data_IF_248464478553
#
_entry.id   IF_248464478553
#
_cell.length_a   1.000
_cell.length_b   1.000
_cell.length_c   1.000
_cell.angle_alpha   90.00
_cell.angle_beta   90.00
_cell.angle_gamma   90.00
#
_symmetry.space_group_name_H-M   'P 1'
#
loop_
_entity.id
_entity.type
_entity.pdbx_description
1 polymer ?
#
# COMPACT_ATOMS: atom_id res chain seq x y z
N UNK A 1 -44.61 16.39 8.15
CA UNK A 1 -43.55 16.70 7.87
C UNK A 1 -42.18 16.76 8.49
N UNK A 2 -41.68 15.19 8.86
CA UNK A 2 -40.09 14.60 8.19
C UNK A 2 -39.31 15.60 7.91
N UNK A 3 -38.09 15.17 8.59
CA UNK A 3 -37.16 14.52 7.85
C UNK A 3 -36.60 13.27 8.46
N UNK A 4 -35.70 12.40 7.98
CA UNK A 4 -35.88 10.72 8.47
C UNK A 4 -34.00 10.88 8.15
N UNK A 5 -33.96 10.67 9.78
CA UNK A 5 -32.47 10.30 9.52
C UNK A 5 -32.26 8.53 8.70
N UNK A 6 -31.38 8.76 7.89
CA UNK A 6 -30.65 7.72 6.85
C UNK A 6 -29.14 7.73 8.00
N UNK A 7 -29.32 6.48 8.96
CA UNK A 7 -28.09 5.84 9.31
C UNK A 7 -28.29 4.91 8.04
N UNK A 8 -27.58 4.97 6.81
CA UNK A 8 -27.08 3.79 6.21
C UNK A 8 -25.11 3.98 6.20
N UNK A 9 -24.72 2.82 6.99
CA UNK A 9 -23.00 3.79 6.76
C UNK A 9 -22.52 3.41 5.67
N UNK A 10 -22.80 4.14 4.79
CA UNK A 10 -21.90 4.53 3.60
C UNK A 10 -21.19 5.67 4.12
N UNK A 11 -19.50 5.26 3.76
CA UNK A 11 -18.15 5.51 4.02
C UNK A 11 -18.55 7.02 3.78
N UNK A 12 -18.34 8.05 4.26
CA UNK A 12 -18.57 9.32 3.39
C UNK A 12 -17.40 9.71 2.88
N UNK A 13 -17.64 10.53 1.59
CA UNK A 13 -16.35 11.20 0.87
C UNK A 13 -15.57 11.33 1.48
N UNK A 14 -15.58 12.47 3.00
CA UNK A 14 -14.21 12.49 3.84
C UNK A 14 -13.81 11.09 4.05
N UNK A 15 -14.29 10.25 4.35
CA UNK A 15 -13.62 8.89 5.45
C UNK A 15 -12.85 8.53 4.31
N UNK A 16 -13.32 8.29 2.56
CA UNK A 16 -12.81 7.70 1.64
C UNK A 16 -11.24 8.70 1.42
N UNK A 17 -11.36 9.73 1.52
CA UNK A 17 -10.47 10.99 1.09
C UNK A 17 -9.10 10.49 2.35
N UNK A 18 -10.01 10.90 3.92
CA UNK A 18 -9.30 9.82 4.98
C UNK A 18 -8.29 8.90 5.05
N UNK A 19 -9.10 8.27 4.15
CA UNK A 19 -7.93 6.76 4.19
C UNK A 19 -6.92 6.30 3.56
N UNK A 20 -7.11 7.56 2.14
CA UNK A 20 -5.56 7.54 1.17
C UNK A 20 -5.02 8.66 1.87
N UNK A 21 -4.97 9.37 2.77
CA UNK A 21 -4.14 10.74 3.60
C UNK A 21 -3.40 10.08 4.63
N UNK A 22 -3.66 9.28 5.48
CA UNK A 22 -3.49 9.05 6.71
C UNK A 22 -2.64 7.66 6.63
N UNK A 23 -1.76 6.98 7.71
CA UNK A 23 -1.21 5.85 7.48
C UNK A 23 -2.23 5.19 8.82
N UNK A 24 -2.12 4.11 9.10
CA UNK A 24 -3.01 3.26 10.16
C UNK A 24 -2.16 3.65 11.27
N UNK A 25 -2.28 4.67 12.23
CA UNK A 25 -1.62 5.18 13.30
C UNK A 25 -2.73 3.87 14.64
N UNK A 26 -1.94 2.89 15.07
CA UNK A 26 -2.81 2.32 16.00
C UNK A 26 -2.82 3.11 17.18
N UNK A 27 -3.77 4.06 17.34
CA UNK A 27 -4.30 4.70 18.78
C UNK A 27 -5.67 4.04 19.53
N UNK A 28 -4.94 2.95 20.58
CA UNK A 28 -5.74 3.08 21.47
C UNK A 28 -4.87 3.13 22.81
N UNK A 29 -5.06 4.60 23.04
CA UNK A 29 -5.24 5.05 24.57
C UNK A 29 -5.92 6.31 24.35
N UNK A 30 -7.20 5.90 25.53
CA UNK A 30 -7.51 7.28 26.11
C UNK A 30 -8.36 6.83 27.00
N UNK A 31 -8.81 7.53 28.49
CA UNK A 31 -9.07 6.68 29.67
C UNK A 31 -10.04 7.11 29.98
N UNK A 32 -10.84 5.90 30.90
CA UNK A 32 -11.53 5.62 32.40
C UNK A 32 -13.27 6.11 32.07
N UNK A 33 -14.43 5.99 33.24
CA UNK A 33 -13.84 5.42 34.10
C UNK A 33 -14.80 4.11 34.91
N UNK A 34 -13.89 3.54 36.01
CA UNK A 34 -14.56 2.97 37.29
C UNK A 34 -16.49 2.23 37.25
N UNK A 35 -16.93 1.15 37.28
CA UNK A 35 -17.67 0.91 38.13
C UNK A 35 -17.82 -0.79 38.52
N UNK A 36 -17.54 -0.72 39.93
CA UNK A 36 -18.46 -1.97 40.56
C UNK A 36 -18.44 -3.59 39.91
N UNK A 37 -17.77 -4.47 40.91
CA UNK A 37 -17.59 -5.92 40.91
C UNK A 37 -19.25 -6.45 41.83
N UNK A 38 -19.37 -7.75 42.12
CA UNK A 38 -19.26 -8.71 42.70
C UNK A 38 -19.02 -10.05 42.25
N UNK A 39 -18.89 -10.49 43.15
CA UNK A 39 -17.85 -12.08 44.05
C UNK A 39 -18.22 -13.01 43.06
N UNK A 40 -17.60 -14.09 43.12
CA UNK A 40 -17.25 -15.62 42.81
C UNK A 40 -18.25 -16.44 43.30
N UNK A 41 -18.83 -16.95 42.34
CA UNK A 41 -18.93 -18.88 42.72
C UNK A 41 -18.06 -20.16 42.01
N UNK A 42 -17.45 -20.37 42.83
CA UNK A 42 -16.75 -21.76 43.46
C UNK A 42 -18.54 -22.91 43.01
N UNK A 43 -18.58 -23.80 42.30
CA UNK A 43 -17.33 -24.99 42.62
C UNK A 43 -17.89 -25.90 40.70
N UNK A 44 -17.27 -26.95 40.53
CA UNK A 44 -17.15 -28.50 40.03
C UNK A 44 -18.50 -28.51 38.69
N UNK A 45 -17.57 -29.58 37.39
CA UNK A 45 -17.21 -30.34 37.84
C UNK A 45 -16.62 -31.10 36.62
N UNK A 46 -15.15 -31.53 36.41
CA UNK A 46 -14.89 -32.91 35.55
C UNK A 46 -14.73 -32.89 34.36
N UNK A 47 -13.99 -33.20 33.21
CA UNK A 47 -13.10 -34.44 32.67
C UNK A 47 -12.61 -33.90 31.72
N UNK A 48 -10.86 -34.45 31.72
CA UNK A 48 -10.07 -34.09 30.19
C UNK A 48 -8.75 -34.60 31.17
N UNK A 49 -9.25 -36.06 30.23
CA UNK A 49 -7.86 -36.68 30.46
C UNK A 49 -6.49 -36.61 29.86
N UNK A 50 -5.45 -37.20 30.74
CA UNK A 50 -4.09 -37.20 30.16
C UNK A 50 -4.06 -37.84 28.70
N UNK A 51 -3.51 -37.33 27.69
CA UNK A 51 -3.32 -38.37 26.64
C UNK A 51 -1.53 -37.35 25.91
N UNK A 52 -0.87 -38.04 25.44
CA UNK A 52 0.92 -37.76 26.12
C UNK A 52 1.34 -38.38 24.39
N UNK A 53 1.68 -37.07 23.93
CA UNK A 53 1.94 -37.53 22.47
C UNK A 53 4.19 -36.73 22.29
N UNK A 54 4.41 -37.37 23.16
CA UNK A 54 6.01 -38.01 22.42
C UNK A 54 6.47 -36.80 21.12
N UNK A 55 7.57 -36.07 21.71
CA UNK A 55 8.68 -35.98 20.61
C UNK A 55 9.84 -36.86 20.39
N UNK A 56 10.07 -37.11 19.21
CA UNK A 56 11.40 -38.29 19.05
C UNK A 56 12.75 -37.42 18.75
N UNK A 57 13.38 -38.00 20.09
CA UNK A 57 15.19 -37.68 20.31
C UNK A 57 15.85 -38.83 19.71
N UNK A 58 16.41 -38.16 18.34
CA UNK A 58 17.10 -39.25 17.57
C UNK A 58 18.55 -39.21 18.28
N UNK A 59 18.95 -40.36 19.29
CA UNK A 59 20.08 -41.27 19.39
C UNK A 59 21.27 -41.57 18.27
N UNK A 60 21.83 -41.38 18.57
CA UNK A 60 23.34 -42.04 17.40
C UNK A 60 24.14 -42.39 18.51
N UNK A 61 24.26 -44.07 18.65
CA UNK A 61 25.06 -44.88 19.02
C UNK A 61 26.64 -44.67 18.51
N UNK A 62 27.43 -44.67 19.86
CA UNK A 62 28.99 -45.20 19.15
C UNK A 62 29.16 -46.07 20.84
N UNK A 63 29.24 -47.28 20.05
CA UNK A 63 29.97 -48.41 21.40
C UNK A 63 31.20 -48.52 21.17
N UNK A 64 31.95 -48.40 22.55
CA UNK A 64 32.99 -49.15 22.73
C UNK A 64 34.78 -48.86 21.83
N UNK A 65 35.55 -48.79 22.42
CA UNK A 65 36.88 -49.61 22.77
C UNK A 65 37.77 -49.00 23.80
N UNK A 66 37.74 -49.70 25.25
CA UNK A 66 39.40 -50.24 25.72
C UNK A 66 40.53 -49.20 25.17
N UNK A 67 41.23 -48.19 25.78
CA UNK A 67 42.56 -48.60 25.99
C UNK A 67 42.85 -47.73 27.13
N UNK A 68 43.75 -48.74 27.72
CA UNK A 68 45.25 -47.81 28.38
C UNK A 68 46.50 -48.62 28.55
N UNK A 69 47.16 -47.66 27.61
CA UNK A 69 48.96 -47.24 28.29
C UNK A 69 49.56 -46.49 26.96
N UNK A 70 50.70 -46.24 27.82
CA UNK A 70 52.03 -45.31 27.26
C UNK A 70 51.83 -44.46 26.56
N UNK A 71 51.91 -43.08 26.76
CA UNK A 71 52.93 -42.06 26.37
C UNK A 71 53.94 -42.86 25.45
N UNK A 72 54.05 -42.26 24.49
CA UNK A 72 54.88 -42.02 23.25
C UNK A 72 54.58 -40.62 22.40
N UNK A 73 55.82 -39.33 22.66
CA UNK A 73 55.84 -37.84 21.71
C UNK A 73 55.92 -38.72 20.35
N UNK A 74 55.02 -38.41 19.68
CA UNK A 74 55.10 -38.19 18.02
C UNK A 74 54.55 -36.88 17.40
N UNK A 75 55.30 -36.16 16.89
CA UNK A 75 55.40 -34.97 16.58
C UNK A 75 54.15 -35.25 14.96
N UNK A 76 53.32 -35.00 15.02
CA UNK A 76 52.13 -34.77 14.13
C UNK A 76 52.06 -33.29 13.88
N UNK A 77 52.26 -32.69 12.55
CA UNK A 77 52.31 -31.62 12.62
C UNK A 77 50.60 -31.32 12.47
N UNK A 78 49.92 -29.64 12.50
CA UNK A 78 48.87 -29.73 12.58
C UNK A 78 48.62 -29.30 10.95
N UNK A 79 48.51 -30.16 10.09
CA UNK A 79 48.32 -29.68 8.82
C UNK A 79 47.11 -29.20 9.11
N UNK A 80 46.70 -27.65 9.30
CA UNK A 80 45.65 -26.18 9.14
C UNK A 80 45.44 -26.79 7.79
N UNK A 81 44.00 -27.84 7.93
CA UNK A 81 43.21 -27.88 6.62
C UNK A 81 42.81 -26.29 6.14
N UNK A 82 43.63 -26.18 5.00
CA UNK A 82 43.14 -23.93 4.56
C UNK A 82 41.79 -24.38 4.10
N UNK A 83 40.74 -23.96 4.70
CA UNK A 83 39.28 -24.72 3.98
C UNK A 83 39.16 -23.95 2.55
N UNK A 84 39.15 -24.93 1.87
CA UNK A 84 38.94 -24.87 0.24
C UNK A 84 37.98 -24.07 -0.22
N UNK A 85 38.11 -22.84 -0.72
CA UNK A 85 37.41 -21.50 -1.36
C UNK A 85 36.88 -21.95 -2.33
N UNK A 86 35.89 -22.12 -2.93
CA UNK A 86 35.66 -21.66 -4.12
C UNK A 86 34.75 -21.33 -4.46
N UNK A 87 34.64 -20.34 -5.91
CA UNK A 87 33.88 -19.46 -6.73
C UNK A 87 33.05 -19.96 -7.39
N UNK A 88 31.74 -18.99 -6.65
CA UNK A 88 30.28 -19.02 -7.01
C UNK A 88 30.07 -17.93 -7.62
N UNK A 89 28.51 -18.07 -8.50
CA UNK A 89 28.66 -16.80 -8.90
C UNK A 89 26.71 -16.67 -8.41
N UNK A 90 26.45 -15.43 -7.96
CA UNK A 90 25.26 -15.02 -7.20
C UNK A 90 25.45 -13.89 -8.07
N UNK A 91 23.91 -13.46 -8.10
CA UNK A 91 23.35 -12.67 -9.40
C UNK A 91 24.44 -11.96 -10.15
N UNK A 92 25.54 -12.69 -10.80
CA UNK A 92 26.07 -12.21 -11.74
C UNK A 92 27.89 -12.01 -11.17
N UNK A 93 27.95 -11.80 -9.78
CA UNK A 93 28.96 -11.64 -9.08
C UNK A 93 29.92 -12.71 -8.26
N UNK A 94 31.15 -13.23 -9.06
CA UNK A 94 32.24 -14.11 -8.73
C UNK A 94 32.28 -13.82 -7.02
N UNK A 95 31.74 -14.86 -6.27
CA UNK A 95 32.19 -15.09 -4.47
C UNK A 95 33.08 -16.06 -4.40
N UNK A 96 34.04 -16.15 -3.39
CA UNK A 96 34.92 -17.38 -2.84
C UNK A 96 33.60 -17.77 -1.89
N UNK A 97 33.55 -19.05 -1.77
CA UNK A 97 32.74 -19.73 -0.41
C UNK A 97 33.45 -21.14 -0.29
N UNK A 98 32.97 -21.53 1.11
CA UNK A 98 33.66 -22.69 1.44
C UNK A 98 32.68 -23.78 0.62
N UNK A 99 33.30 -25.01 0.46
CA UNK A 99 32.32 -26.30 0.46
C UNK A 99 31.02 -26.51 1.25
N UNK A 100 31.27 -25.79 2.58
CA UNK A 100 30.18 -26.34 3.63
C UNK A 100 28.89 -24.77 3.56
N UNK A 101 29.85 -23.96 2.62
CA UNK A 101 28.28 -22.80 2.86
C UNK A 101 27.82 -23.05 1.29
N UNK A 102 28.65 -23.76 0.36
CA UNK A 102 28.06 -24.26 -0.77
C UNK A 102 26.93 -25.29 -0.61
N UNK A 103 26.94 -26.41 0.05
CA UNK A 103 26.30 -27.32 0.65
C UNK A 103 24.59 -26.80 1.60
N UNK A 104 25.26 -25.99 2.02
CA UNK A 104 24.31 -25.52 3.06
C UNK A 104 23.49 -24.43 2.35
N UNK A 105 24.14 -23.33 1.73
CA UNK A 105 23.00 -23.17 0.00
C UNK A 105 22.67 -24.07 -0.67
N UNK A 106 22.94 -24.60 -1.05
CA UNK A 106 21.91 -25.75 -2.28
C UNK A 106 20.45 -26.20 -1.63
N UNK A 107 20.87 -26.84 -0.03
CA UNK A 107 20.04 -27.49 0.79
C UNK A 107 18.73 -26.19 1.38
N UNK A 108 19.36 -24.98 1.37
CA UNK A 108 18.57 -24.01 2.19
C UNK A 108 17.91 -23.56 0.83
N UNK A 109 18.23 -23.46 -0.42
CA UNK A 109 17.94 -23.26 -1.93
C UNK A 109 16.72 -23.95 -2.14
N UNK A 110 16.80 -25.60 -1.95
CA UNK A 110 16.09 -26.57 -2.07
C UNK A 110 15.09 -26.73 -1.16
N UNK A 111 15.15 -26.27 0.30
CA UNK A 111 13.82 -25.65 0.88
C UNK A 111 13.12 -25.28 0.80
N UNK A 112 13.41 -23.88 0.54
CA UNK A 112 12.96 -22.52 0.22
C UNK A 112 11.73 -22.63 -1.11
N UNK A 113 12.66 -23.10 -2.19
CA UNK A 113 11.85 -23.50 -3.13
C UNK A 113 11.13 -24.35 -2.86
N UNK A 114 11.00 -25.75 -2.25
CA UNK A 114 9.49 -26.37 -1.69
C UNK A 114 8.74 -25.80 -1.35
N UNK A 115 8.95 -25.02 0.36
CA UNK A 115 8.35 -24.40 0.84
C UNK A 115 7.71 -23.04 -0.25
N UNK A 116 8.14 -22.51 -0.64
CA UNK A 116 7.59 -21.31 -1.94
C UNK A 116 6.37 -21.96 -2.96
N UNK A 117 6.52 -23.40 -3.12
CA UNK A 117 6.23 -23.97 -4.01
C UNK A 117 4.89 -24.37 -3.36
N UNK A 118 4.92 -25.01 -1.92
CA UNK A 118 3.58 -25.48 -1.28
C UNK A 118 2.95 -24.35 -0.79
N UNK A 119 3.58 -23.25 -0.06
CA UNK A 119 2.80 -22.03 -0.12
C UNK A 119 2.07 -21.76 -1.44
N UNK A 120 2.18 -21.59 -2.53
CA UNK A 120 1.63 -21.11 -3.89
C UNK A 120 0.88 -22.09 -4.11
N UNK A 121 0.93 -23.45 -3.88
CA UNK A 121 0.27 -24.48 -3.79
C UNK A 121 -1.52 -24.05 -2.72
N UNK A 122 -0.95 -24.16 -1.27
CA UNK A 122 -1.54 -23.69 -0.66
C UNK A 122 -2.73 -22.35 -0.73
N UNK A 123 -1.66 -20.84 -1.03
CA UNK A 123 -2.96 -19.93 -1.44
C UNK A 123 -3.82 -20.13 -2.81
N UNK A 124 -3.43 -20.81 -3.47
CA UNK A 124 -3.71 -21.29 -4.67
C UNK A 124 -5.50 -22.06 -4.30
N UNK A 125 -5.13 -23.36 -3.44
CA UNK A 125 -5.92 -23.93 -3.16
C UNK A 125 -7.18 -23.33 -2.14
N UNK A 126 -6.81 -22.11 -1.02
CA UNK A 126 -7.28 -21.60 -0.42
C UNK A 126 -7.86 -20.49 -1.48
N UNK A 127 -7.64 -20.02 -2.63
CA UNK A 127 -8.52 -19.17 -3.42
C UNK A 127 -9.38 -19.97 -4.13
N UNK A 128 -8.92 -21.00 -4.77
CA UNK A 128 -10.46 -21.89 -5.17
C UNK A 128 -11.15 -22.08 -3.73
N UNK A 129 -11.34 -22.19 -2.90
CA UNK A 129 -11.70 -22.61 -1.85
C UNK A 129 -12.89 -20.70 -1.53
N UNK A 130 -12.21 -20.26 -1.55
CA UNK A 130 -12.88 -19.01 -1.23
C UNK A 130 -13.49 -18.93 -2.33
N UNK A 131 -13.63 -18.86 -3.90
CA UNK A 131 -14.58 -18.50 -4.93
C UNK A 131 -15.70 -19.81 -5.19
N UNK A 132 -15.35 -21.39 -4.68
CA UNK A 132 -16.29 -21.65 -4.43
C UNK A 132 -17.19 -21.80 -3.66
N UNK A 133 -16.59 -20.99 -2.40
CA UNK A 133 -17.52 -20.79 -1.13
C UNK A 133 -18.47 -19.48 -1.72
N UNK A 134 -17.77 -18.53 -2.56
CA UNK A 134 -18.54 -17.33 -2.68
C UNK A 134 -19.63 -17.96 -3.78
N UNK A 135 -19.15 -19.01 -4.73
CA UNK A 135 -20.27 -19.62 -5.90
C UNK A 135 -21.44 -20.70 -5.51
N UNK A 136 -21.56 -20.67 -4.21
CA UNK A 136 -22.25 -21.95 -3.43
C UNK A 136 -22.97 -20.48 -2.71
N UNK A 137 -22.62 -19.65 -2.17
CA UNK A 137 -23.28 -18.34 -1.81
C UNK A 137 -24.19 -17.68 -2.68
N UNK A 138 -23.50 -17.55 -3.69
CA UNK A 138 -24.60 -16.67 -4.57
C UNK A 138 -25.51 -18.10 -5.03
N UNK A 139 -25.63 -19.34 -5.11
CA UNK A 139 -26.30 -19.95 -5.40
C UNK A 139 -27.65 -20.23 -4.13
N UNK A 140 -27.12 -19.99 -3.32
CA UNK A 140 -27.72 -19.84 -2.04
C UNK A 140 -28.70 -18.70 -1.71
N UNK A 141 -28.18 -17.97 -2.33
CA UNK A 141 -29.15 -15.98 -2.69
C UNK A 141 -30.27 -16.81 -3.91
N UNK A 142 -30.09 -16.84 -5.18
CA UNK A 142 -30.26 -16.90 -5.83
C UNK A 142 -31.99 -18.16 -5.65
N UNK A 143 -31.82 -19.35 -4.55
CA UNK A 143 -32.65 -20.14 -4.28
C UNK A 143 -33.29 -19.04 -3.48
N UNK A 144 -32.49 -18.19 -2.59
CA UNK A 144 -34.12 -17.75 -1.55
C UNK A 144 -34.45 -16.72 -1.66
N UNK A 145 -33.82 -16.15 -3.40
CA UNK A 145 -35.12 -15.13 -4.17
C UNK A 145 -36.11 -15.82 -5.10
N UNK A 146 -35.96 -17.14 -4.93
CA UNK A 146 -37.09 -18.08 -5.77
C UNK A 146 -38.02 -18.41 -4.60
N UNK A 147 -37.38 -19.20 -3.59
CA UNK A 147 -38.43 -18.91 -2.48
C UNK A 147 -39.15 -18.01 -2.12
N UNK A 148 -38.97 -16.51 -2.27
CA UNK A 148 -39.39 -15.92 -1.72
C UNK A 148 -40.24 -15.25 -2.93
N UNK A 149 -39.89 -15.65 -4.05
CA UNK A 149 -41.11 -15.00 -5.40
C UNK A 149 -42.13 -16.36 -4.97
N UNK A 150 -41.75 -17.75 -4.79
CA UNK A 150 -42.59 -18.77 -4.65
C UNK A 150 -43.82 -17.98 -3.31
N UNK A 151 -43.71 -17.89 -2.30
CA UNK A 151 -43.92 -17.17 -1.04
C UNK A 151 -45.12 -16.49 -2.07
N UNK A 152 -44.37 -15.42 -2.26
CA UNK A 152 -45.33 -14.03 -2.65
C UNK A 152 -46.03 -14.33 -3.88
N UNK A 153 -46.20 -15.46 -4.45
CA UNK A 153 -47.19 -15.82 -5.11
C UNK A 153 -48.51 -16.72 -4.69
N UNK A 154 -47.81 -16.80 -3.52
CA UNK A 154 -48.98 -18.10 -2.55
C UNK A 154 -49.57 -17.40 -2.13
N UNK A 155 -48.93 -16.38 -1.13
CA UNK A 155 -49.38 -15.78 -0.20
C UNK A 155 -50.00 -14.36 -0.99
N UNK A 156 -51.31 -14.89 -1.11
CA UNK A 156 -52.21 -13.28 -1.83
C UNK A 156 -52.58 -12.39 -0.52
N UNK A 157 -53.05 -11.30 -0.52
CA UNK A 157 -53.53 -10.44 0.64
C UNK A 157 -53.87 -10.84 1.36
N UNK A 158 -53.68 -10.38 2.41
CA UNK A 158 -54.51 -11.10 3.94
C UNK A 158 -56.13 -11.15 3.97
N UNK A 159 -56.48 -12.26 3.97
CA UNK A 159 -57.90 -12.29 3.81
C UNK A 159 -58.76 -12.02 4.77
N UNK A 160 -60.36 -11.63 4.23
CA UNK A 160 -60.73 -10.61 4.99
C UNK A 160 -61.49 -12.05 5.72
N UNK A 161 -60.75 -12.43 7.18
CA UNK A 161 -61.03 -13.06 8.22
C UNK A 161 -62.47 -12.73 8.73
N UNK A 162 -63.57 -11.71 8.91
CA UNK A 162 -64.56 -11.44 9.04
C UNK A 162 -65.31 -11.92 8.27
N UNK A 163 -65.20 -11.89 6.65
CA UNK A 163 -66.42 -12.47 5.76
C UNK A 163 -66.36 -14.39 5.71
N UNK A 164 -64.67 -14.66 5.89
CA UNK A 164 -64.57 -15.95 6.18
C UNK A 164 -64.94 -16.54 7.54
N UNK A 165 -65.21 -15.55 8.18
CA UNK A 165 -66.25 -16.17 9.90
C UNK A 165 -67.84 -16.08 9.35
N UNK A 166 -68.00 -15.77 8.56
CA UNK A 166 -69.80 -16.30 8.06
C UNK A 166 -70.18 -17.07 7.57
N UNK A 167 -68.83 -17.53 6.71
CA UNK A 167 -68.79 -18.95 5.49
C UNK A 167 -68.54 -20.12 6.11
N UNK A 168 -67.14 -20.10 7.16
CA UNK A 168 -66.67 -20.76 7.43
C UNK A 168 -67.18 -21.27 9.05
N UNK A 169 -66.78 -22.91 9.20
CA UNK A 169 -66.66 -23.18 10.37
C UNK A 169 -65.93 -23.12 11.80
N UNK A 170 -65.78 -22.46 12.73
CA UNK A 170 -64.94 -22.47 13.38
C UNK A 170 -63.55 -23.10 13.54
N UNK A 171 -63.49 -24.67 13.11
CA UNK A 171 -62.68 -24.96 13.26
C UNK A 171 -61.73 -24.66 11.60
N UNK A 172 -62.31 -25.11 10.72
CA UNK A 172 -61.87 -24.70 9.20
C UNK A 172 -60.83 -23.02 9.24
N UNK A 173 -61.98 -22.35 10.22
CA UNK A 173 -61.25 -20.68 10.55
C UNK A 173 -59.96 -21.08 10.97
N UNK A 174 -59.66 -21.71 12.03
CA UNK A 174 -58.42 -21.92 12.90
C UNK A 174 -57.48 -22.24 11.83
N UNK A 175 -57.87 -22.94 11.52
CA UNK A 175 -56.60 -24.09 10.69
C UNK A 175 -56.07 -23.13 9.58
N UNK A 176 -57.39 -22.33 8.99
CA UNK A 176 -56.71 -21.40 8.12
C UNK A 176 -56.16 -20.03 8.35
N UNK A 177 -56.20 -19.65 9.38
CA UNK A 177 -55.48 -18.55 10.21
C UNK A 177 -54.24 -19.49 10.72
N UNK A 178 -53.94 -20.77 11.19
CA UNK A 178 -52.87 -20.81 11.38
C UNK A 178 -51.96 -21.51 10.15
N UNK A 179 -52.50 -21.53 9.50
CA UNK A 179 -52.01 -21.86 8.08
C UNK A 179 -50.97 -20.34 7.67
N UNK A 180 -52.14 -19.58 7.39
CA UNK A 180 -51.74 -17.71 7.02
C UNK A 180 -50.78 -17.56 8.22
N UNK A 181 -50.40 -17.67 9.55
CA UNK A 181 -49.71 -16.87 10.69
C UNK A 181 -48.43 -17.58 10.44
N UNK A 182 -48.39 -19.27 9.58
CA UNK A 182 -47.35 -20.33 9.29
C UNK A 182 -46.81 -19.30 8.09
N UNK A 183 -47.13 -19.35 7.19
CA UNK A 183 -46.36 -18.75 5.83
C UNK A 183 -45.90 -17.37 5.99
N UNK A 184 -46.93 -16.22 7.14
CA UNK A 184 -46.22 -15.08 7.28
C UNK A 184 -44.98 -15.13 7.93
N UNK A 185 -44.50 -16.07 9.00
CA UNK A 185 -43.67 -16.04 9.57
C UNK A 185 -42.43 -16.75 8.86
N UNK A 186 -42.88 -18.05 7.94
CA UNK A 186 -42.10 -18.41 6.86
C UNK A 186 -41.23 -16.96 5.69
N UNK A 187 -42.41 -16.13 5.32
CA UNK A 187 -42.09 -15.29 4.59
C UNK A 187 -41.15 -14.16 5.43
N UNK A 188 -41.36 -13.79 6.61
CA UNK A 188 -40.22 -12.76 7.68
C UNK A 188 -38.71 -13.63 7.66
N UNK A 189 -38.76 -15.01 7.78
CA UNK A 189 -37.50 -15.60 8.00
C UNK A 189 -36.98 -15.63 6.89
N UNK A 190 -37.40 -16.17 5.49
CA UNK A 190 -36.96 -15.64 4.37
C UNK A 190 -36.01 -14.55 4.34
N UNK A 191 -37.02 -13.48 4.10
CA UNK A 191 -36.62 -11.86 4.30
C UNK A 191 -35.30 -11.55 5.43
N UNK A 192 -35.64 -12.25 6.65
CA UNK A 192 -34.79 -11.83 7.12
C UNK A 192 -33.28 -12.58 6.98
N UNK A 193 -33.25 -13.60 6.45
CA UNK A 193 -31.89 -14.11 5.85
C UNK A 193 -31.43 -13.20 4.26
N UNK A 194 -32.21 -13.03 3.71
CA UNK A 194 -31.44 -12.06 2.89
C UNK A 194 -31.17 -10.85 2.95
N UNK A 195 -31.78 -10.52 3.83
CA UNK A 195 -31.49 -9.37 4.69
C UNK A 195 -29.73 -9.95 5.21
N UNK A 196 -29.84 -10.70 5.65
CA UNK A 196 -28.53 -10.83 6.45
C UNK A 196 -27.53 -11.52 5.18
N UNK A 197 -27.72 -11.93 4.27
CA UNK A 197 -26.79 -12.29 3.34
C UNK A 197 -26.21 -11.38 2.36
N UNK A 198 -27.30 -10.30 2.44
CA UNK A 198 -26.80 -8.95 1.85
C UNK A 198 -26.29 -7.76 2.11
N UNK A 199 -26.19 -7.85 3.56
CA UNK A 199 -25.17 -7.10 4.73
C UNK A 199 -23.75 -7.58 4.09
N UNK A 200 -23.75 -9.15 4.82
CA UNK A 200 -22.27 -9.97 4.25
C UNK A 200 -21.96 -9.48 3.17
N UNK A 201 -22.45 -9.43 2.18
CA UNK A 201 -21.48 -9.24 0.72
C UNK A 201 -21.50 -7.66 0.81
N UNK A 202 -22.29 -6.28 1.11
CA UNK A 202 -21.59 -5.59 1.16
C UNK A 202 -20.91 -4.89 2.32
N UNK A 203 -20.45 -5.45 2.85
CA UNK A 203 -19.54 -5.44 3.88
C UNK A 203 -18.12 -6.26 3.01
N UNK A 204 -18.17 -7.16 2.79
CA UNK A 204 -17.28 -7.90 1.92
C UNK A 204 -16.68 -7.08 0.88
N UNK A 205 -17.66 -6.31 -0.10
CA UNK A 205 -17.26 -5.59 -1.09
C UNK A 205 -16.56 -4.31 -0.70
N UNK A 206 -16.99 -3.70 0.71
CA UNK A 206 -16.24 -2.87 1.14
C UNK A 206 -14.80 -3.03 1.36
N UNK A 207 -14.20 -4.59 2.18
CA UNK A 207 -13.42 -4.57 2.31
C UNK A 207 -12.32 -4.92 0.96
N UNK A 208 -13.23 -5.76 0.24
CA UNK A 208 -12.55 -5.67 -1.18
C UNK A 208 -12.19 -4.24 -1.60
N UNK A 209 -12.98 -3.05 -1.65
CA UNK A 209 -12.65 -2.06 -2.32
C UNK A 209 -11.44 -1.37 -1.46
N UNK A 210 -11.46 -1.81 -0.49
CA UNK A 210 -10.39 -0.46 1.06
C UNK A 210 -9.28 -1.40 0.37
N UNK A 211 -9.27 -2.55 0.27
CA UNK A 211 -7.45 -3.69 -0.06
C UNK A 211 -7.15 -3.21 -1.76
N UNK A 212 -8.06 -2.82 -2.21
CA UNK A 212 -8.09 -2.60 -3.87
C UNK A 212 -7.27 -1.09 -4.21
N UNK A 213 -7.94 0.09 -2.98
CA UNK A 213 -7.45 1.13 -3.32
C UNK A 213 -6.05 1.32 -2.30
N UNK A 214 -6.07 0.50 -1.36
CA UNK A 214 -4.34 0.28 -0.54
C UNK A 214 -3.47 -0.09 -1.58
N UNK A 215 -3.72 -0.96 -2.62
CA UNK A 215 -3.05 -1.65 -4.01
C UNK A 215 -2.27 -0.07 -4.73
N UNK A 216 -3.55 0.12 -4.92
CA UNK A 216 -3.30 1.22 -5.79
C UNK A 216 -2.59 2.73 -5.39
N UNK A 217 -2.71 2.48 -3.75
CA UNK A 217 -1.58 3.35 -2.92
C UNK A 217 -0.58 3.36 -3.51
N UNK A 218 -0.15 1.75 -3.20
CA UNK A 218 1.36 1.31 -3.38
C UNK A 218 1.97 1.39 -4.58
N UNK A 219 1.26 1.23 -5.76
CA UNK A 219 1.33 1.32 -6.89
C UNK A 219 1.69 2.44 -7.53
N UNK A 220 0.59 3.47 -7.02
CA UNK A 220 0.85 5.27 -7.20
C UNK A 220 2.57 5.57 -6.56
N UNK A 221 2.71 5.43 -5.53
CA UNK A 221 3.71 5.56 -4.48
C UNK A 221 5.17 5.14 -5.36
N UNK A 222 4.94 3.56 -6.26
CA UNK A 222 6.13 3.23 -7.21
C UNK A 222 6.00 3.94 -8.50
N UNK A 223 5.18 3.91 -8.88
CA UNK A 223 4.81 5.01 -10.02
C UNK A 223 5.83 6.29 -10.08
N UNK A 224 5.12 7.50 -8.87
CA UNK A 224 5.35 8.59 -8.53
C UNK A 224 6.10 8.67 -7.07
N UNK A 225 7.91 8.16 -7.36
CA UNK A 225 8.91 8.64 -5.93
C UNK A 225 9.23 9.58 -5.54
N UNK A 226 8.82 10.95 -6.07
CA UNK A 226 8.22 12.20 -5.34
C UNK A 226 7.61 12.22 -4.14
N UNK A 227 6.47 11.20 -4.61
CA UNK A 227 5.15 11.40 -4.01
C UNK A 227 5.05 10.11 -2.55
N UNK A 228 6.78 9.51 -2.35
CA UNK A 228 6.89 9.16 -1.22
C UNK A 228 7.08 9.85 0.08
N UNK A 229 7.09 11.05 -0.06
CA UNK A 229 7.53 12.35 0.72
C UNK A 229 6.05 12.89 1.08
N UNK A 230 5.12 12.89 1.73
CA UNK A 230 3.85 13.01 2.17
C UNK A 230 3.55 14.65 2.17
N UNK A 231 4.59 15.81 2.22
CA UNK A 231 3.97 16.88 2.19
C UNK A 231 4.34 17.19 0.84
N UNK A 232 5.10 16.85 -0.27
CA UNK A 232 4.98 16.89 -1.78
C UNK A 232 4.36 16.45 -2.10
N UNK A 233 3.46 14.94 -1.89
CA UNK A 233 2.29 14.54 -2.56
C UNK A 233 1.21 15.42 -2.00
N UNK A 234 1.08 15.80 -0.94
CA UNK A 234 -0.52 17.00 -0.61
C UNK A 234 -0.17 17.98 -1.09
N UNK A 235 0.58 18.74 -1.30
CA UNK A 235 0.74 19.82 -1.95
C UNK A 235 0.83 20.02 -3.84
N UNK A 236 1.28 18.69 -4.45
CA UNK A 236 1.83 18.41 -5.85
C UNK A 236 0.16 17.96 -6.32
N UNK A 237 -0.71 16.75 -5.67
CA UNK A 237 -2.07 16.55 -5.51
C UNK A 237 -3.01 17.52 -5.75
N UNK A 238 -2.57 18.56 -5.20
CA UNK A 238 -3.73 19.69 -5.22
C UNK A 238 -3.90 20.61 -5.91
N UNK A 239 -2.46 20.60 -6.76
CA UNK A 239 -2.29 21.29 -7.91
C UNK A 239 -2.16 20.23 -9.47
N UNK A 240 -2.50 19.16 -9.12
CA UNK A 240 -2.47 18.06 -10.47
C UNK A 240 -4.49 18.15 -10.37
N UNK A 241 -4.69 18.09 -8.99
CA UNK A 241 -6.31 18.26 -9.10
C UNK A 241 -7.43 19.48 -9.80
N UNK A 242 -6.63 20.48 -9.10
CA UNK A 242 -6.79 21.73 -9.63
C UNK A 242 -6.23 22.33 -11.48
N UNK A 243 -5.36 21.13 -11.41
CA UNK A 243 -5.09 21.14 -13.23
C UNK A 243 -6.26 20.57 -14.11
N UNK A 244 -6.75 19.08 -13.51
CA UNK A 244 -7.58 18.09 -13.98
C UNK A 244 -8.63 19.14 -13.98
N UNK A 245 -9.45 19.94 -13.24
CA UNK A 245 -10.60 20.60 -13.12
C UNK A 245 -10.65 21.66 -13.95
N UNK A 246 -9.33 22.16 -14.51
CA UNK A 246 -8.96 23.85 -14.81
C UNK A 246 -9.18 23.58 -16.43
N UNK A 247 -8.27 22.22 -16.90
CA UNK A 247 -7.67 22.46 -17.89
C UNK A 247 -8.00 21.22 -18.82
N UNK A 248 -8.48 19.67 -18.09
CA UNK A 248 -9.85 18.95 -18.42
C UNK A 248 -11.28 18.78 -18.64
N UNK A 249 -11.33 19.56 -17.17
CA UNK A 249 -12.29 19.70 -17.03
C UNK A 249 -13.09 18.29 -16.01
N UNK A 250 -12.58 17.76 -15.61
CA UNK A 250 -13.57 16.53 -14.62
C UNK A 250 -13.84 17.01 -13.81
N UNK A 251 -15.21 16.92 -13.24
CA UNK A 251 -15.63 17.16 -12.13
C UNK A 251 -14.96 16.30 -10.78
N UNK A 252 -15.34 16.67 -9.56
CA UNK A 252 -14.65 16.76 -8.25
C UNK A 252 -15.33 15.43 -7.68
N UNK A 253 -16.68 14.89 -8.38
CA UNK A 253 -16.85 13.21 -7.98
C UNK A 253 -16.12 12.29 -8.92
N UNK A 254 -16.05 12.63 -10.13
CA UNK A 254 -14.77 11.89 -11.07
C UNK A 254 -13.39 12.05 -10.61
N UNK A 255 -13.01 12.53 -9.97
CA UNK A 255 -11.34 12.88 -9.45
C UNK A 255 -11.37 12.09 -8.29
N UNK A 256 -12.89 12.16 -7.37
CA UNK A 256 -12.55 11.64 -5.97
C UNK A 256 -13.02 9.96 -6.17
N UNK A 257 -13.65 9.61 -7.23
CA UNK A 257 -13.43 8.07 -7.57
C UNK A 257 -12.24 7.69 -8.34
N UNK A 258 -11.62 8.73 -8.82
CA UNK A 258 -10.45 7.78 -9.65
C UNK A 258 -9.11 7.93 -8.81
N UNK A 259 -9.02 6.44 -8.61
CA UNK A 259 -8.43 5.90 -7.69
C UNK A 259 -7.03 5.11 -8.47
N UNK A 260 -7.39 4.82 -9.66
CA UNK A 260 -6.41 4.30 -10.64
C UNK A 260 -5.14 4.81 -10.58
N UNK A 261 -3.46 4.35 -10.17
CA UNK A 261 -2.39 4.45 -9.94
C UNK A 261 -1.92 5.22 -11.51
N UNK A 262 -2.96 4.54 -12.91
CA UNK A 262 -2.20 4.73 -14.48
C UNK A 262 -2.74 6.35 -14.42
N UNK A 263 -4.04 6.33 -14.05
CA UNK A 263 -4.66 7.74 -14.39
C UNK A 263 -4.19 9.10 -13.82
N UNK A 264 -3.59 9.17 -12.24
CA UNK A 264 -3.16 9.51 -11.71
C UNK A 264 -1.78 10.13 -12.08
N UNK A 265 -0.66 8.95 -12.75
CA UNK A 265 0.69 9.03 -12.97
C UNK A 265 0.56 9.71 -14.70
N UNK A 266 -0.83 9.68 -15.56
CA UNK A 266 -0.64 10.48 -16.91
C UNK A 266 -1.16 11.69 -16.30
N UNK A 267 -2.06 12.69 -15.54
CA UNK A 267 -2.19 13.50 -15.11
C UNK A 267 -1.26 14.11 -14.57
N UNK A 268 -0.34 13.42 -13.87
CA UNK A 268 1.07 14.28 -13.09
C UNK A 268 1.81 13.97 -14.25
N UNK A 269 2.11 13.44 -15.24
CA UNK A 269 2.84 13.67 -16.39
C UNK A 269 2.48 14.96 -17.27
N UNK A 270 1.09 14.64 -17.68
CA UNK A 270 0.73 16.15 -17.97
C UNK A 270 0.80 17.56 -17.69
N UNK A 271 0.48 17.71 -16.30
CA UNK A 271 0.68 18.59 -15.62
C UNK A 271 1.92 19.05 -15.18
N UNK A 272 3.16 18.01 -15.03
CA UNK A 272 4.51 18.57 -15.05
C UNK A 272 4.77 19.05 -16.28
N UNK A 273 4.44 18.29 -17.96
CA UNK A 273 4.77 19.08 -19.02
C UNK A 273 4.41 19.99 -19.22
N UNK A 274 2.93 20.33 -19.11
CA UNK A 274 2.36 21.77 -19.08
C UNK A 274 2.99 22.96 -18.29
N UNK A 275 3.36 23.02 -17.08
CA UNK A 275 3.83 23.45 -16.39
C UNK A 275 5.49 23.90 -16.80
N UNK A 276 6.06 23.18 -17.31
CA UNK A 276 7.41 23.28 -17.72
C UNK A 276 7.41 23.90 -19.45
N UNK A 277 6.23 23.66 -19.89
CA UNK A 277 6.16 24.61 -21.41
C UNK A 277 5.59 25.98 -21.32
N UNK A 278 5.02 26.29 -19.97
CA UNK A 278 4.82 27.65 -19.89
C UNK A 278 5.94 28.03 -19.31
N UNK A 279 6.98 28.18 -18.30
CA UNK A 279 7.96 28.12 -17.69
C UNK A 279 9.09 28.19 -19.57
N UNK A 280 9.27 27.31 -20.51
CA UNK A 280 9.74 27.66 -21.55
C UNK A 280 10.25 29.61 -21.91
N UNK A 281 9.02 29.91 -22.54
CA UNK A 281 9.39 31.51 -22.69
C UNK A 281 9.60 32.36 -21.76
N UNK A 282 9.60 32.04 -20.02
CA UNK A 282 9.95 32.80 -19.53
C UNK A 282 12.03 32.45 -19.02
N UNK A 283 12.31 31.26 -19.22
CA UNK A 283 14.08 30.94 -19.38
C UNK A 283 14.02 31.77 -20.63
N UNK A 284 13.92 31.56 -21.87
CA UNK A 284 14.14 31.69 -23.19
C UNK A 284 14.42 33.20 -22.53
N UNK A 285 13.27 34.28 -21.60
CA UNK A 285 14.00 35.50 -21.82
C UNK A 285 14.99 35.98 -20.66
N UNK A 286 15.12 35.40 -19.78
CA UNK A 286 16.40 35.03 -18.79
C UNK A 286 17.49 35.20 -19.73
N UNK A 287 17.95 34.17 -20.36
CA UNK A 287 18.94 33.84 -21.18
C UNK A 287 18.96 35.24 -21.75
N UNK A 288 18.25 35.33 -22.73
CA UNK A 288 18.31 36.78 -23.38
C UNK A 288 18.94 37.80 -22.32
N UNK A 289 18.53 37.99 -21.59
CA UNK A 289 18.87 39.29 -20.35
C UNK A 289 20.24 38.76 -19.69
N UNK A 290 20.94 37.80 -19.72
CA UNK A 290 21.82 37.70 -19.09
C UNK A 290 22.99 38.39 -20.06
N UNK A 291 23.73 39.10 -19.24
CA UNK A 291 25.23 39.96 -19.94
C UNK A 291 25.56 38.53 -20.59
N UNK A 292 25.88 38.63 -22.29
CA UNK A 292 26.65 38.19 -23.19
C UNK A 292 28.35 38.03 -22.28
N UNK A 293 28.18 36.76 -22.26
CA UNK A 293 30.23 36.60 -21.46
C UNK A 293 31.13 37.99 -22.71
N UNK A 294 31.81 38.40 -21.88
CA UNK A 294 32.95 39.29 -22.65
C UNK A 294 33.48 38.01 -23.28
N UNK A 295 33.59 38.31 -25.14
CA UNK A 295 34.11 37.82 -26.04
C UNK A 295 35.89 38.04 -24.79
N UNK A 296 36.48 36.65 -25.23
CA UNK A 296 38.04 36.82 -24.73
C UNK A 296 38.67 37.89 -25.31
N UNK A 297 38.83 39.02 -24.61
CA UNK A 297 40.13 39.63 -25.11
C UNK A 297 40.80 39.56 -26.46
N UNK A 298 40.71 40.15 -27.21
CA UNK A 298 41.91 40.00 -28.19
C UNK A 298 43.25 40.32 -27.18
N UNK A 299 44.04 40.29 -27.55
CA UNK A 299 45.26 40.26 -26.69
C UNK A 299 45.68 41.62 -27.32
N UNK A 300 45.87 42.87 -26.20
CA UNK A 300 46.24 43.37 -26.74
C UNK A 300 47.53 43.87 -27.19
N UNK A 301 47.58 44.49 -28.62
CA UNK A 301 49.05 44.73 -28.91
C UNK A 301 49.97 45.58 -28.28
N UNK A 302 51.55 45.41 -28.01
CA UNK A 302 52.17 46.36 -27.44
C UNK A 302 52.30 47.54 -26.94
N UNK A 303 51.97 48.12 -28.62
CA UNK A 303 51.70 49.58 -29.37
C UNK A 303 50.14 49.95 -28.52
N UNK A 304 49.13 48.99 -28.62
CA UNK A 304 47.81 49.67 -27.63
C UNK A 304 47.96 49.63 -26.16
N UNK A 305 48.77 49.15 -25.80
CA UNK A 305 49.34 48.90 -24.24
C UNK A 305 50.16 49.84 -23.81
N UNK A 306 51.27 50.59 -24.73
CA UNK A 306 51.81 51.89 -24.23
C UNK A 306 51.26 53.25 -24.91
N UNK A 307 50.57 53.14 -25.75
CA UNK A 307 49.53 54.34 -26.16
C UNK A 307 48.51 54.58 -24.76
N UNK A 308 47.98 52.80 -24.44
CA UNK A 308 46.80 53.33 -22.94
C UNK A 308 47.63 54.27 -21.34
N UNK A 309 49.43 53.61 -21.42
CA UNK A 309 49.83 53.86 -20.29
C UNK A 309 50.36 55.03 -20.32
N UNK A 310 50.86 56.03 -21.49
CA UNK A 310 50.90 57.35 -22.07
C UNK A 310 49.54 58.19 -21.91
N UNK A 311 48.18 57.69 -22.34
CA UNK A 311 47.07 58.30 -21.82
C UNK A 311 46.90 58.45 -20.59
N UNK A 312 46.95 57.77 -19.65
CA UNK A 312 46.70 57.42 -18.04
C UNK A 312 47.97 58.58 -17.17
N UNK A 313 49.16 58.13 -17.68
CA UNK A 313 50.35 59.25 -17.59
C UNK A 313 49.87 60.84 -17.17
N UNK A 314 49.40 61.49 -18.64
CA UNK A 314 48.96 62.55 -19.24
C UNK A 314 47.92 62.80 -18.47
N UNK A 315 46.71 62.21 -18.48
CA UNK A 315 45.48 62.51 -17.28
C UNK A 315 45.90 62.34 -16.18
N UNK A 316 47.14 61.52 -15.11
CA UNK A 316 47.29 61.74 -13.60
C UNK A 316 48.60 63.10 -13.89
N UNK A 317 49.50 63.62 -14.92
CA UNK A 317 49.59 65.21 -15.36
C UNK A 317 48.57 66.26 -14.97
N UNK A 318 47.70 65.82 -15.67
CA UNK A 318 46.56 66.79 -15.98
C UNK A 318 45.70 67.51 -14.72
N UNK A 319 45.65 66.07 -13.57
CA UNK A 319 44.54 66.09 -12.77
C UNK A 319 45.83 66.27 -11.04
N UNK A 320 46.88 66.34 -11.17
CA UNK A 320 47.62 65.88 -10.22
C UNK A 320 48.62 67.39 -10.55
N UNK A 321 49.16 67.90 -11.43
CA UNK A 321 50.14 68.86 -11.58
C UNK A 321 51.21 69.02 -11.14
N UNK A 322 51.72 67.20 -10.63
CA UNK A 322 53.22 67.16 -10.20
C UNK A 322 54.09 67.49 -10.72
N UNK A 323 55.18 67.41 -10.24
CA UNK A 323 56.61 67.41 -11.38
C UNK A 323 56.97 65.83 -11.46
N UNK A 324 56.76 64.79 -10.73
CA UNK A 324 56.76 63.82 -10.59
C UNK A 324 55.66 63.07 -11.33
N UNK A 325 54.23 63.72 -11.65
CA UNK A 325 53.93 63.15 -12.45
C UNK A 325 53.84 63.29 -14.08
N UNK A 326 54.94 65.00 -13.80
CA UNK A 326 55.42 65.20 -15.46
C UNK A 326 56.44 64.35 -15.81
N UNK A 327 57.68 63.89 -15.27
CA UNK A 327 58.77 63.23 -15.29
C UNK A 327 58.21 61.55 -15.63
N UNK A 328 56.75 61.03 -15.02
CA UNK A 328 56.41 59.94 -15.30
C UNK A 328 55.77 59.83 -17.11
N UNK A 329 54.86 61.01 -17.08
CA UNK A 329 54.67 61.22 -18.77
C UNK A 329 55.79 61.29 -19.59
N UNK A 330 57.07 61.92 -19.40
CA UNK A 330 58.13 62.19 -20.51
C UNK A 330 59.19 61.09 -20.71
N UNK A 331 59.35 60.33 -19.27
CA UNK A 331 59.92 58.95 -19.29
C UNK A 331 59.31 57.42 -19.57
N UNK A 332 57.86 57.70 -19.63
CA UNK A 332 57.10 56.23 -19.96
C UNK A 332 57.06 56.44 -21.66
N UNK A 333 57.92 55.73 -22.55
CA UNK A 333 58.01 55.36 -23.12
C UNK A 333 57.11 54.06 -23.63
#
# INVERSE_FOLDING_TARGET
MSDNSTETGAISVSDALSLLSTPPVDNATEEQPEAEAPQPQETETLEASEDTAQAPEDDYDDEDVDDGEDVYEEDDEEEEEEEQLYTVKIDGEEHAVTLDELQNGYSRQQAFTKRSMELAEQRKAFEAEAEETKALRDAYKQQLDMLQSQIQQTTQQEPDWRALAETMTERDLFLAKAEWDQQKEYSKKVEAEQQRISAEQAQEQQVHMQKHLETQREDMLNRIPAWQNEETRNAERQEVIKYAQRRIGFSEEEIANASDARAIELLYKAWQWDNLQEKKPTAKKRTRKAPKMAKAGKPTTKRQAASKQRQQSFDKLSKEGSIDAAVNYLMGR
#
